data_IF_053014610097
#
_entry.id   IF_053014610097
#
_cell.length_a   1.000
_cell.length_b   1.000
_cell.length_c   1.000
_cell.angle_alpha   90.00
_cell.angle_beta   90.00
_cell.angle_gamma   90.00
#
_symmetry.space_group_name_H-M   'P 1'
#
loop_
_entity.id
_entity.type
_entity.pdbx_description
1 polymer ?
#
# COMPACT_ATOMS: atom_id res chain seq x y z
N UNK A 1 -8.45 -23.65 21.25
CA UNK A 1 -9.01 -23.58 22.64
C UNK A 1 -8.65 -22.71 23.91
N UNK A 2 -10.00 -22.19 24.13
CA UNK A 2 -9.81 -21.01 25.60
C UNK A 2 -10.06 -22.03 26.63
N UNK A 3 -9.46 -21.96 27.59
CA UNK A 3 -9.99 -22.25 28.91
C UNK A 3 -10.62 -20.54 30.08
N UNK A 4 -11.55 -20.94 30.08
CA UNK A 4 -11.97 -19.70 30.83
C UNK A 4 -11.32 -19.71 32.12
N UNK A 5 -11.37 -18.36 32.28
CA UNK A 5 -11.11 -18.30 34.14
C UNK A 5 -12.24 -17.52 35.13
N UNK A 6 -12.18 -17.61 36.21
CA UNK A 6 -13.23 -16.92 37.14
C UNK A 6 -13.35 -15.59 37.32
N UNK A 7 -12.33 -15.39 37.25
CA UNK A 7 -12.55 -13.94 37.40
C UNK A 7 -11.47 -13.03 36.30
N UNK A 8 -11.28 -12.31 35.89
CA UNK A 8 -10.92 -11.12 34.51
C UNK A 8 -10.04 -10.10 35.92
N UNK A 9 -8.81 -9.82 35.59
CA UNK A 9 -8.06 -8.71 36.20
C UNK A 9 -7.63 -7.79 35.29
N UNK A 10 -7.51 -6.34 35.83
CA UNK A 10 -6.96 -5.35 34.82
C UNK A 10 -5.46 -5.76 34.53
N UNK A 11 -4.83 -5.22 33.56
CA UNK A 11 -3.62 -5.07 33.32
C UNK A 11 -3.39 -4.04 32.23
N UNK A 12 -1.92 -3.57 32.21
CA UNK A 12 -1.70 -2.48 31.27
C UNK A 12 -1.31 -2.91 30.54
N UNK A 13 -1.62 -2.24 29.15
CA UNK A 13 -0.89 -2.67 27.51
C UNK A 13 -0.70 -1.81 26.90
N UNK A 14 0.37 -1.43 26.27
CA UNK A 14 1.01 -0.80 25.20
C UNK A 14 0.60 -1.25 23.62
N UNK A 15 -0.13 -0.80 22.83
CA UNK A 15 -0.93 -1.30 21.66
C UNK A 15 0.25 -1.82 21.14
N UNK A 16 0.32 -2.49 20.15
CA UNK A 16 1.50 -2.84 19.02
C UNK A 16 1.30 -1.55 17.89
N UNK A 17 2.53 -0.57 17.06
CA UNK A 17 2.01 0.00 15.94
C UNK A 17 1.54 -0.59 14.61
N UNK A 18 0.32 -0.03 13.89
CA UNK A 18 0.23 -0.66 12.71
C UNK A 18 1.00 -1.09 11.74
N UNK A 19 1.45 -2.30 11.79
CA UNK A 19 2.54 -2.54 10.30
C UNK A 19 2.20 -1.94 9.33
N UNK A 20 0.69 -2.30 8.92
CA UNK A 20 0.03 -1.83 7.69
C UNK A 20 0.18 -1.08 7.12
N UNK A 21 -0.37 0.16 8.37
CA UNK A 21 0.04 1.74 8.11
C UNK A 21 1.11 2.04 7.95
N UNK A 22 2.15 1.79 8.67
CA UNK A 22 4.08 1.53 8.24
C UNK A 22 3.83 1.71 7.13
N UNK A 23 3.73 0.51 6.57
CA UNK A 23 3.84 -0.23 5.20
C UNK A 23 3.83 0.76 4.40
N UNK A 24 2.41 1.24 4.40
CA UNK A 24 1.98 1.76 3.10
C UNK A 24 2.67 2.91 3.04
N UNK A 25 2.95 3.86 4.07
CA UNK A 25 4.04 5.02 3.94
C UNK A 25 5.34 4.29 3.80
N UNK A 26 6.01 3.72 3.82
CA UNK A 26 6.96 2.90 3.38
C UNK A 26 6.89 2.91 1.70
N UNK A 27 5.81 2.30 1.37
CA UNK A 27 5.53 2.20 0.06
C UNK A 27 5.16 3.57 -1.13
N UNK A 28 4.93 4.57 -0.24
CA UNK A 28 5.07 6.01 -0.84
C UNK A 28 5.97 6.53 -0.77
N UNK A 29 7.07 6.22 0.47
CA UNK A 29 8.35 6.95 0.53
C UNK A 29 9.16 5.62 -0.94
N UNK A 30 9.48 4.58 -1.10
CA UNK A 30 9.42 3.77 -2.24
C UNK A 30 9.21 4.55 -3.83
N UNK A 31 8.24 5.40 -3.99
CA UNK A 31 7.66 5.05 -5.21
C UNK A 31 7.72 7.14 -5.36
N UNK A 32 8.23 7.77 -4.54
CA UNK A 32 8.03 9.68 -4.50
C UNK A 32 9.22 10.22 -3.94
N UNK A 33 10.20 9.56 -2.98
CA UNK A 33 11.20 9.71 -2.04
C UNK A 33 12.47 9.78 -2.48
N UNK A 34 13.18 10.27 -3.05
CA UNK A 34 14.15 10.41 -3.26
C UNK A 34 15.60 11.14 -2.34
N UNK A 35 15.22 11.89 -1.31
CA UNK A 35 15.73 12.05 0.15
C UNK A 35 15.51 11.26 1.20
N UNK A 36 14.36 10.30 1.03
CA UNK A 36 13.86 9.69 2.46
C UNK A 36 12.75 10.18 3.04
N UNK A 37 12.08 8.81 3.15
CA UNK A 37 10.63 9.32 4.55
C UNK A 37 11.01 7.62 5.50
N UNK A 38 10.91 8.85 6.58
CA UNK A 38 11.41 8.06 7.65
C UNK A 38 10.03 7.70 8.47
N UNK A 39 9.73 6.24 9.02
CA UNK A 39 8.59 6.04 9.29
C UNK A 39 8.88 5.14 10.92
N UNK A 40 8.45 4.86 11.82
CA UNK A 40 8.69 5.16 12.97
C UNK A 40 7.24 4.56 13.49
N UNK A 41 7.65 4.01 14.84
CA UNK A 41 6.40 3.44 15.85
C UNK A 41 6.01 2.24 15.80
N UNK A 42 6.62 1.34 14.71
CA UNK A 42 6.56 -0.05 14.75
C UNK A 42 7.71 -0.89 14.80
N UNK A 43 7.33 -2.11 14.89
CA UNK A 43 8.87 -3.27 14.58
C UNK A 43 9.05 -3.86 13.04
N UNK A 44 10.10 -3.25 12.67
CA UNK A 44 10.24 -3.67 11.32
C UNK A 44 10.32 -4.78 11.14
N UNK A 45 9.92 -6.11 12.26
CA UNK A 45 10.21 -7.69 11.92
C UNK A 45 9.06 -8.24 11.68
N UNK A 46 7.65 -7.13 12.05
CA UNK A 46 6.59 -7.44 11.88
C UNK A 46 6.34 -7.01 9.99
N UNK A 47 6.89 -6.60 9.43
CA UNK A 47 6.98 -6.18 7.72
C UNK A 47 8.58 -7.19 7.14
N UNK A 48 9.20 -7.91 7.46
CA UNK A 48 10.31 -8.83 7.28
C UNK A 48 10.51 -9.11 5.45
N UNK A 49 9.00 -9.63 5.40
CA UNK A 49 8.97 -10.05 4.05
C UNK A 49 8.43 -9.02 2.95
N UNK A 50 7.61 -7.87 3.55
CA UNK A 50 7.56 -7.38 2.38
C UNK A 50 8.77 -5.87 2.41
N UNK A 51 9.89 -5.85 3.30
CA UNK A 51 10.60 -5.49 3.16
C UNK A 51 11.78 -5.57 2.60
N UNK A 52 11.93 -7.13 2.72
CA UNK A 52 13.13 -8.11 1.65
C UNK A 52 12.42 -7.71 0.63
N UNK A 53 11.17 -8.17 0.36
CA UNK A 53 10.63 -7.81 -1.39
C UNK A 53 10.92 -7.04 -1.92
N UNK A 54 11.01 -5.30 -1.16
CA UNK A 54 10.79 -4.08 -1.80
C UNK A 54 12.17 -3.87 -1.82
N UNK A 55 13.29 -4.54 -0.97
CA UNK A 55 14.82 -4.25 -1.06
C UNK A 55 15.27 -5.14 -2.41
N UNK A 56 14.80 -6.24 -2.27
CA UNK A 56 15.09 -7.26 -4.02
C UNK A 56 14.78 -6.01 -5.39
N UNK A 57 13.55 -5.61 -5.33
CA UNK A 57 13.26 -4.38 -6.11
C UNK A 57 14.04 -3.32 -6.63
N UNK A 58 14.86 -3.33 -5.41
CA UNK A 58 15.94 -2.20 -5.35
C UNK A 58 15.54 -1.06 -4.83
N UNK A 59 14.59 -0.98 -3.82
CA UNK A 59 14.37 0.18 -2.77
C UNK A 59 15.06 0.47 -1.73
N UNK A 60 15.37 1.52 -1.69
CA UNK A 60 17.00 1.45 -0.60
C UNK A 60 16.06 1.64 1.01
N UNK A 61 16.36 0.84 2.09
CA UNK A 61 15.66 0.60 3.06
C UNK A 61 16.65 0.43 4.23
N UNK A 62 16.84 1.42 5.29
CA UNK A 62 17.74 1.07 6.53
C UNK A 62 16.47 0.87 7.63
N UNK A 63 16.99 -0.09 8.54
CA UNK A 63 16.59 -0.89 9.40
C UNK A 63 16.98 -0.10 10.54
N UNK A 64 16.06 0.28 11.67
CA UNK A 64 16.42 0.49 13.20
C UNK A 64 15.41 0.11 14.00
N UNK A 65 15.89 -0.01 15.16
CA UNK A 65 14.73 -0.81 16.08
C UNK A 65 13.29 -0.52 16.08
N UNK A 66 12.28 0.69 16.32
CA UNK A 66 11.44 1.02 16.14
C UNK A 66 11.04 1.65 14.59
N UNK A 67 11.22 0.96 13.50
CA UNK A 67 11.21 1.72 12.29
C UNK A 67 12.21 1.46 11.03
N UNK A 68 12.03 2.18 9.70
CA UNK A 68 12.78 2.24 8.89
C UNK A 68 12.73 3.75 7.84
N UNK A 69 14.19 3.96 7.76
CA UNK A 69 14.03 4.90 6.47
C UNK A 69 14.17 4.32 5.09
N UNK A 70 13.22 4.57 3.75
CA UNK A 70 13.23 4.54 2.43
C UNK A 70 13.25 5.48 2.09
N UNK A 71 13.92 5.29 0.77
CA UNK A 71 14.57 5.91 -0.43
C UNK A 71 14.01 5.17 -1.91
N UNK A 72 13.21 5.66 -2.62
CA UNK A 72 13.43 5.33 -4.10
C UNK A 72 14.77 4.84 -4.76
N UNK A 73 15.00 3.43 -4.77
CA UNK A 73 16.38 3.15 -5.84
C UNK A 73 16.23 3.96 -7.03
N UNK A 74 17.37 3.62 -7.73
CA UNK A 74 17.63 4.09 -8.71
C UNK A 74 16.60 3.40 -10.08
N UNK A 75 16.58 2.30 -9.75
CA UNK A 75 15.87 1.14 -11.05
C UNK A 75 14.53 0.18 -10.10
N UNK A 76 13.55 0.27 -10.56
CA UNK A 76 12.85 -0.91 -9.92
C UNK A 76 12.93 -2.26 -10.68
N UNK A 77 12.98 -3.32 -10.26
CA UNK A 77 13.20 -4.75 -11.02
C UNK A 77 11.76 -5.43 -10.14
N UNK A 78 11.00 -5.96 -11.26
CA UNK A 78 9.92 -6.90 -10.59
C UNK A 78 10.14 -7.72 -10.19
N UNK A 79 9.57 -8.25 -9.01
CA UNK A 79 9.60 -9.77 -7.87
C UNK A 79 7.94 -10.29 -7.64
N UNK A 80 8.34 -11.43 -8.27
CA UNK A 80 7.26 -12.15 -7.66
C UNK A 80 6.31 -12.20 -6.24
N UNK A 81 5.57 -12.03 -6.18
CA UNK A 81 4.58 -12.00 -4.60
C UNK A 81 3.69 -12.77 -4.13
N UNK A 82 3.47 -13.62 -3.30
CA UNK A 82 2.82 -14.51 -3.16
C UNK A 82 2.27 -13.90 -1.41
N UNK A 83 1.05 -14.02 -1.39
CA UNK A 83 0.02 -13.78 -0.20
C UNK A 83 0.04 -14.88 0.85
N UNK A 84 0.47 -14.88 1.88
CA UNK A 84 0.48 -16.20 2.95
C UNK A 84 0.53 -15.64 4.64
N UNK A 85 -0.43 -16.12 5.19
CA UNK A 85 -0.76 -16.18 6.83
C UNK A 85 0.74 -16.03 7.29
N UNK A 86 0.36 -14.76 8.10
CA UNK A 86 1.50 -14.40 9.21
C UNK A 86 2.61 -15.67 9.53
N UNK A 87 4.38 -15.38 9.85
CA UNK A 87 5.00 -14.45 9.16
C UNK A 87 5.34 -13.93 7.53
N UNK A 88 4.16 -15.04 7.02
CA UNK A 88 4.22 -14.57 5.53
C UNK A 88 4.18 -13.03 4.82
N UNK A 89 3.80 -12.82 3.57
CA UNK A 89 3.39 -11.66 2.83
C UNK A 89 2.22 -11.59 3.20
N UNK A 90 1.73 -10.15 4.03
CA UNK A 90 0.10 -10.19 4.28
C UNK A 90 -0.61 -9.72 3.12
N UNK A 91 -1.70 -10.13 3.28
CA UNK A 91 -2.62 -9.80 2.56
C UNK A 91 -2.79 -8.26 2.29
N UNK A 92 -2.87 -7.62 3.69
CA UNK A 92 -3.59 -6.09 3.10
C UNK A 92 -1.81 -5.00 2.99
N UNK A 93 -0.61 -5.97 2.15
CA UNK A 93 -0.17 -5.37 1.58
C UNK A 93 -0.21 -5.28 0.02
N UNK A 94 -0.51 -6.15 -0.75
CA UNK A 94 -0.88 -6.85 -1.65
C UNK A 94 -1.21 -5.29 -2.83
N UNK A 95 -2.32 -4.72 -2.04
CA UNK A 95 -2.58 -3.62 -3.13
C UNK A 95 -1.67 -2.74 -3.53
N UNK A 96 -0.94 -1.78 -1.94
CA UNK A 96 0.10 -1.14 -2.26
C UNK A 96 1.42 -1.75 -3.06
N UNK A 97 1.96 -3.18 -2.87
CA UNK A 97 3.17 -3.35 -3.74
C UNK A 97 2.57 -3.75 -4.77
N UNK A 98 1.73 -4.31 -5.49
CA UNK A 98 0.52 -4.05 -6.69
C UNK A 98 1.25 -2.56 -7.58
N UNK A 99 0.43 -1.77 -6.84
CA UNK A 99 1.06 -0.01 -7.14
C UNK A 99 2.85 -0.14 -7.68
N UNK A 100 3.22 -0.36 -6.92
CA UNK A 100 5.26 -0.72 -6.63
C UNK A 100 5.75 -1.66 -7.89
N UNK A 101 5.03 -2.65 -8.40
CA UNK A 101 5.32 -3.60 -9.45
C UNK A 101 4.83 -3.04 -10.65
N UNK A 102 3.77 -2.12 -10.62
CA UNK A 102 3.16 -1.10 -11.84
C UNK A 102 4.72 -0.15 -12.30
N UNK A 103 5.32 0.15 -11.32
CA UNK A 103 6.54 1.08 -11.64
C UNK A 103 7.82 0.12 -11.77
N UNK A 104 7.78 -0.67 -11.92
CA UNK A 104 9.43 -1.76 -11.58
C UNK A 104 9.66 -2.32 -13.81
N UNK A 105 10.61 -2.22 -13.73
CA UNK A 105 11.03 -2.45 -15.45
C UNK A 105 10.56 -4.01 -15.87
N UNK A 106 9.39 -4.66 -16.04
CA UNK A 106 9.58 -5.56 -16.63
C UNK A 106 8.19 -6.27 -16.12
N UNK A 107 7.89 -7.88 -15.83
CA UNK A 107 6.78 -8.53 -15.15
C UNK A 107 6.96 -9.54 -14.23
N UNK A 108 5.76 -9.09 -13.46
CA UNK A 108 5.71 -10.02 -11.89
C UNK A 108 4.41 -10.82 -11.86
N UNK A 109 4.72 -12.05 -11.12
CA UNK A 109 2.98 -12.55 -10.58
C UNK A 109 2.81 -11.96 -9.27
N UNK A 110 2.12 -11.55 -8.77
CA UNK A 110 0.83 -11.60 -7.42
C UNK A 110 -0.21 -12.52 -7.63
N UNK A 111 0.20 -13.70 -6.62
CA UNK A 111 -0.28 -14.56 -5.82
C UNK A 111 -1.12 -14.36 -4.67
N UNK A 112 -2.52 -14.11 -4.83
CA UNK A 112 -3.47 -14.05 -3.40
C UNK A 112 -3.83 -15.41 -2.96
N UNK A 113 -3.18 -16.09 -2.11
CA UNK A 113 -3.69 -17.26 -1.31
C UNK A 113 -4.34 -16.95 -0.35
N UNK A 114 -4.72 -16.00 0.35
CA UNK A 114 -5.61 -15.65 1.96
C UNK A 114 -7.03 -15.60 1.26
N UNK A 115 -7.14 -14.42 0.51
CA UNK A 115 -8.86 -14.00 -0.20
C UNK A 115 -9.26 -14.32 -1.51
N UNK A 116 -10.05 -14.93 -1.68
CA UNK A 116 -10.94 -15.26 -2.71
C UNK A 116 -10.72 -14.17 -3.94
N UNK A 117 -11.39 -13.00 -3.79
CA UNK A 117 -11.29 -11.63 -4.87
C UNK A 117 -11.03 -10.46 -4.23
N UNK A 118 -10.00 -10.60 -4.20
CA UNK A 118 -8.50 -9.71 -3.85
C UNK A 118 -7.96 -8.51 -4.83
N UNK A 119 -8.33 -8.75 -5.67
CA UNK A 119 -7.93 -8.01 -7.41
C UNK A 119 -8.37 -6.97 -7.93
N UNK A 120 -9.61 -6.17 -6.99
CA UNK A 120 -10.83 -5.54 -7.44
C UNK A 120 -10.04 -4.05 -7.70
N UNK A 121 -9.14 -3.95 -7.12
CA UNK A 121 -7.76 -2.42 -7.32
C UNK A 121 -7.31 -2.44 -8.73
N UNK A 122 -6.86 -3.83 -9.74
CA UNK A 122 -6.71 -4.04 -10.57
C UNK A 122 -7.22 -3.48 -11.76
N UNK A 123 -8.85 -3.34 -11.82
CA UNK A 123 -9.53 -2.75 -12.49
C UNK A 123 -9.42 -1.07 -12.70
N UNK A 124 -9.24 -0.42 -11.47
CA UNK A 124 -9.09 0.75 -11.26
C UNK A 124 -7.44 1.25 -11.86
N UNK A 125 -5.91 0.97 -11.40
CA UNK A 125 -5.22 0.86 -11.90
C UNK A 125 -5.40 0.74 -13.27
N UNK A 126 -6.06 -0.54 -14.33
CA UNK A 126 -6.43 -0.19 -15.55
C UNK A 126 -6.56 1.00 -15.85
N UNK A 127 -7.98 2.21 -15.42
CA UNK A 127 -7.86 3.26 -15.64
C UNK A 127 -7.29 3.78 -16.01
N UNK A 128 -6.17 4.02 -15.08
CA UNK A 128 -5.10 4.66 -14.74
C UNK A 128 -3.95 4.55 -15.49
N UNK A 129 -3.98 3.70 -16.53
CA UNK A 129 -2.84 3.10 -17.65
C UNK A 129 -2.06 2.08 -17.14
N UNK A 130 -2.73 1.29 -15.69
CA UNK A 130 -1.74 0.43 -15.72
C UNK A 130 -1.76 -1.11 -16.67
N UNK A 131 -0.81 -2.13 -16.89
CA UNK A 131 -1.34 -3.10 -18.10
C UNK A 131 -1.04 -4.33 -16.54
N UNK A 132 -2.21 -4.68 -16.34
CA UNK A 132 -2.91 -5.60 -15.18
C UNK A 132 -3.59 -6.97 -15.53
N UNK A 133 -3.04 -8.18 -15.76
CA UNK A 133 -4.06 -8.99 -16.71
C UNK A 133 -4.47 -10.06 -15.17
N UNK A 134 -5.52 -9.68 -14.45
CA UNK A 134 -6.16 -11.22 -13.05
C UNK A 134 -6.74 -12.14 -13.74
N UNK A 135 -6.02 -13.25 -13.57
CA UNK A 135 -6.85 -14.56 -13.85
C UNK A 135 -6.98 -14.91 -12.39
N UNK A 136 -8.13 -15.26 -11.90
CA UNK A 136 -8.61 -16.21 -10.78
C UNK A 136 -7.69 -15.73 -9.32
N UNK A 137 -6.58 -16.06 -8.67
CA UNK A 137 -5.67 -15.84 -7.83
C UNK A 137 -4.22 -15.72 -8.12
N UNK A 138 -4.51 -15.39 -9.80
CA UNK A 138 -2.93 -14.54 -10.05
C UNK A 138 -3.24 -13.07 -10.64
N UNK A 139 -2.40 -12.11 -10.60
CA UNK A 139 -2.26 -10.84 -11.71
C UNK A 139 -0.92 -10.56 -11.90
N UNK A 140 -0.87 -10.91 -13.38
CA UNK A 140 0.39 -10.59 -14.13
C UNK A 140 0.10 -9.02 -14.23
N UNK A 141 1.56 -8.48 -13.64
CA UNK A 141 1.77 -7.20 -13.77
C UNK A 141 2.59 -6.73 -14.54
N UNK A 142 2.38 -5.77 -16.19
CA UNK A 142 3.78 -5.10 -16.39
C UNK A 142 3.99 -3.41 -16.09
N UNK A 143 5.04 -3.58 -15.78
CA UNK A 143 5.59 -2.20 -16.01
C UNK A 143 6.55 -2.15 -17.14
N UNK A 144 7.68 -0.25 -16.83
CA UNK A 144 7.37 0.21 -16.14
C UNK A 144 5.33 1.63 -16.53
N UNK A 145 4.70 1.48 -15.91
CA UNK A 145 3.46 2.54 -16.22
C UNK A 145 3.56 3.96 -16.13
N UNK A 146 3.34 4.36 -16.83
CA UNK A 146 3.54 5.97 -16.84
C UNK A 146 1.95 6.13 -16.55
N UNK A 147 1.63 6.36 -14.97
CA UNK A 147 0.18 6.82 -14.61
C UNK A 147 -0.43 7.93 -15.16
N UNK A 148 -1.85 7.85 -15.51
CA UNK A 148 -2.41 9.07 -15.73
C UNK A 148 -3.63 9.56 -14.92
N UNK A 149 -3.69 10.88 -14.36
CA UNK A 149 -4.29 11.16 -13.70
C UNK A 149 -6.18 10.93 -14.14
N UNK A 150 -7.01 10.48 -13.11
CA UNK A 150 -8.45 10.11 -13.33
C UNK A 150 -9.49 9.85 -12.33
N UNK A 151 -10.93 9.64 -12.49
CA UNK A 151 -11.24 9.20 -11.73
C UNK A 151 -11.67 8.15 -11.36
N UNK A 152 -11.61 7.69 -9.96
CA UNK A 152 -11.23 6.23 -9.52
C UNK A 152 -12.05 6.17 -8.28
N UNK A 153 -12.85 5.08 -8.18
CA UNK A 153 -13.16 4.45 -6.95
C UNK A 153 -12.56 4.13 -5.93
N UNK A 154 -12.40 4.10 -4.90
CA UNK A 154 -11.57 2.90 -3.66
C UNK A 154 -12.87 1.84 -3.42
N UNK A 155 -12.14 0.99 -4.07
CA UNK A 155 -12.73 -0.97 -4.10
C UNK A 155 -13.10 -1.50 -2.27
N UNK A 156 -12.00 -1.32 -1.79
CA UNK A 156 -11.94 -1.46 -0.26
C UNK A 156 -10.68 -0.58 0.40
N UNK A 157 -10.58 -0.78 2.14
CA UNK A 157 -9.78 0.02 2.59
C UNK A 157 -8.28 0.45 2.04
N UNK A 158 -7.70 -1.27 1.68
CA UNK A 158 -6.40 -1.37 1.32
C UNK A 158 -5.95 -0.92 -0.54
N UNK A 159 -6.91 -0.99 -1.75
CA UNK A 159 -7.22 -0.64 -2.82
C UNK A 159 -7.17 0.71 -2.80
N UNK A 160 -8.12 1.49 -1.48
CA UNK A 160 -8.36 2.56 -2.24
C UNK A 160 -6.90 3.51 -1.60
N UNK A 161 -6.19 3.58 -0.60
CA UNK A 161 -4.87 3.81 -0.42
C UNK A 161 -4.02 3.50 -1.33
N UNK A 162 -4.07 2.45 -1.98
CA UNK A 162 -2.94 2.52 -2.87
C UNK A 162 -3.43 2.78 -4.13
N UNK A 163 -5.11 3.42 -4.50
CA UNK A 163 -4.96 4.18 -5.49
C UNK A 163 -4.72 5.69 -5.43
N UNK A 164 -4.67 6.45 -4.14
CA UNK A 164 -3.93 7.33 -3.13
C UNK A 164 -2.30 7.50 -4.06
N UNK A 165 -1.76 6.43 -3.48
CA UNK A 165 -0.49 6.05 -3.57
C UNK A 165 0.24 6.54 -5.51
N UNK A 166 -0.61 5.50 -6.18
CA UNK A 166 -0.96 5.74 -7.68
C UNK A 166 -1.03 7.09 -8.38
N UNK A 167 -1.76 7.65 -7.50
CA UNK A 167 -2.43 9.26 -7.74
C UNK A 167 -1.14 10.17 -7.56
N UNK A 168 -0.24 9.65 -6.42
CA UNK A 168 1.08 10.53 -6.14
C UNK A 168 2.21 10.25 -7.41
N UNK A 169 1.95 9.64 -7.97
CA UNK A 169 3.36 9.25 -9.22
C UNK A 169 2.27 9.23 -10.57
N UNK A 170 1.52 9.84 -10.39
CA UNK A 170 0.28 9.82 -11.63
C UNK A 170 0.88 11.29 -12.30
N UNK A 171 0.51 11.56 -14.10
CA UNK A 171 0.66 12.56 -14.43
C UNK A 171 -0.70 13.34 -14.37
N UNK A 172 -1.13 14.46 -13.94
CA UNK A 172 -2.00 15.12 -14.04
C UNK A 172 -2.92 15.05 -12.46
N UNK A 173 -4.23 15.11 -12.64
CA UNK A 173 -5.01 14.74 -11.21
C UNK A 173 -5.94 13.55 -10.85
N UNK A 174 -5.49 13.04 -9.80
CA UNK A 174 -6.31 11.61 -9.49
C UNK A 174 -7.30 11.73 -8.66
N UNK A 175 -8.61 11.33 -8.91
CA UNK A 175 -9.71 11.86 -7.99
C UNK A 175 -10.42 10.56 -7.48
N UNK A 176 -10.20 10.20 -5.99
CA UNK A 176 -10.15 8.51 -5.64
C UNK A 176 -11.42 8.86 -4.52
N UNK A 177 -12.56 8.42 -5.07
CA UNK A 177 -13.75 8.20 -4.80
C UNK A 177 -14.27 7.25 -3.65
N UNK A 178 -15.17 7.10 -2.74
CA UNK A 178 -15.52 6.36 -1.91
C UNK A 178 -14.68 6.03 -0.71
N UNK A 179 -13.79 7.57 -0.62
CA UNK A 179 -12.78 7.09 0.72
C UNK A 179 -13.22 6.55 2.16
N UNK A 180 -14.50 6.87 2.66
CA UNK A 180 -15.06 6.08 3.85
C UNK A 180 -13.99 4.87 3.77
N UNK A 181 -13.95 4.25 3.17
CA UNK A 181 -12.89 2.78 3.13
C UNK A 181 -11.35 2.98 3.73
N UNK A 182 -10.63 4.43 3.27
CA UNK A 182 -9.75 4.47 3.59
C UNK A 182 -9.47 5.28 5.36
N UNK A 183 -10.39 5.67 5.61
CA UNK A 183 -11.00 6.25 6.86
C UNK A 183 -10.70 4.98 8.02
N UNK A 184 -11.25 4.10 7.61
CA UNK A 184 -11.56 2.94 8.89
C UNK A 184 -10.11 2.17 9.41
N UNK A 185 -9.22 2.92 8.69
CA UNK A 185 -7.80 2.29 8.82
C UNK A 185 -6.42 3.11 8.92
N UNK A 186 -7.02 4.00 8.45
CA UNK A 186 -5.91 5.34 8.45
C UNK A 186 -6.69 6.57 9.25
N UNK A 187 -5.64 6.66 10.07
CA UNK A 187 -5.82 8.31 10.82
C UNK A 187 -5.31 9.15 10.04
N UNK A 188 -6.19 10.16 9.81
CA UNK A 188 -5.58 11.14 9.14
C UNK A 188 -5.06 11.18 7.32
N UNK A 189 -4.82 10.16 6.88
CA UNK A 189 -3.91 9.66 5.45
C UNK A 189 -3.86 10.41 4.85
N UNK A 190 -4.74 11.92 4.38
CA UNK A 190 -4.19 12.88 3.66
C UNK A 190 -3.15 13.96 4.08
N UNK A 191 -3.75 14.08 5.40
CA UNK A 191 -2.69 14.79 6.29
C UNK A 191 -1.22 14.72 6.51
N UNK A 192 -1.44 13.55 6.91
CA UNK A 192 0.07 12.69 6.80
C UNK A 192 0.80 12.35 5.66
N UNK A 193 0.05 12.67 4.35
CA UNK A 193 0.67 12.39 3.21
C UNK A 193 1.42 13.68 2.65
N UNK A 194 0.23 14.78 3.20
CA UNK A 194 0.67 16.14 2.98
C UNK A 194 1.91 16.74 3.50
N UNK A 195 1.83 16.36 5.06
CA UNK A 195 3.38 16.71 6.05
C UNK A 195 4.51 15.95 5.58
N UNK A 196 4.31 15.00 4.50
CA UNK A 196 5.65 14.99 3.98
C UNK A 196 5.85 15.14 2.33
N UNK A 197 4.77 15.92 2.30
CA UNK A 197 5.28 17.41 0.63
C UNK A 197 4.31 16.43 -0.28
N UNK A 198 3.73 15.54 -0.04
CA UNK A 198 2.99 15.16 -1.39
C UNK A 198 1.35 16.28 -1.76
N UNK A 199 1.29 16.12 -2.73
CA UNK A 199 0.08 17.15 -3.35
C UNK A 199 -0.88 16.40 -3.19
N UNK A 200 -1.65 16.40 -1.93
CA UNK A 200 -2.95 15.54 -1.57
C UNK A 200 -3.96 15.98 -0.70
N UNK A 201 -5.37 16.63 -0.93
CA UNK A 201 -6.36 16.88 0.09
C UNK A 201 -7.35 16.13 -0.09
N UNK A 202 -8.18 16.08 0.84
CA UNK A 202 -9.30 15.68 0.69
C UNK A 202 -10.62 16.97 0.50
N UNK A 203 -11.48 16.46 -0.61
CA UNK A 203 -11.75 17.48 -1.10
C UNK A 203 -14.01 16.81 -0.56
N UNK A 204 -14.32 17.48 0.29
CA UNK A 204 -15.86 17.56 0.29
C UNK A 204 -17.01 17.70 -0.83
N UNK A 205 -17.69 16.85 -1.66
CA UNK A 205 -18.36 17.44 -2.34
C UNK A 205 -19.67 17.81 -1.67
N UNK A 206 -20.52 19.00 -2.42
CA UNK A 206 -21.96 19.19 -1.75
C UNK A 206 -22.63 18.23 -2.73
N UNK A 207 -22.41 17.80 -4.20
CA UNK A 207 -23.12 17.52 -5.02
C UNK A 207 -22.55 15.99 -5.50
N UNK A 208 -22.99 14.58 -5.54
CA UNK A 208 -21.94 13.61 -5.88
C UNK A 208 -22.13 13.45 -7.40
N UNK A 209 -23.02 14.45 -7.94
CA UNK A 209 -23.00 14.18 -9.53
C UNK A 209 -22.09 15.43 -10.35
N UNK A 210 -21.16 15.96 -9.61
CA UNK A 210 -20.39 17.13 -10.12
C UNK A 210 -19.21 16.70 -10.52
N UNK A 211 -19.18 15.43 -11.30
CA UNK A 211 -17.73 14.50 -11.98
C UNK A 211 -17.81 14.38 -13.12
#
# INVERSE_FOLDING_TARGET
RIEGVEELHATDHVTVGDRIEAGTFIVAGALCSDEGVTVTGFDPMHLDIPLAKMAQMGVEIERFENGVTVRRGEKLVPVDIQTLPYPGFPTDMQAQLMVLECMADGASFITENVFENRFMLAAELVRIGASIRVEERHALVKGPTNFTGAQVASPDLRGGAALVLAGLVAEGTTYVSETRHIKRGYEDFTGKLSSLGADVCHIEMENPDEF
#
